data_IF_465473286972
#
_entry.id   IF_465473286972
#
_cell.length_a   1.000
_cell.length_b   1.000
_cell.length_c   1.000
_cell.angle_alpha   90.00
_cell.angle_beta   90.00
_cell.angle_gamma   90.00
#
_symmetry.space_group_name_H-M   'P 1'
#
loop_
_entity.id
_entity.type
_entity.pdbx_description
1 polymer ?
#
# COMPACT_ATOMS: atom_id res chain seq x y z
N UNK A 1 -5.02 17.92 20.04
CA UNK A 1 -4.81 16.44 19.36
C UNK A 1 -4.50 16.86 17.42
N UNK A 2 -3.44 16.53 16.89
CA UNK A 2 -3.28 16.62 15.65
C UNK A 2 -4.70 15.93 14.83
N UNK A 3 -4.61 16.41 13.34
CA UNK A 3 -5.50 15.86 12.86
C UNK A 3 -4.99 14.19 12.20
N UNK A 4 -5.97 13.30 12.89
CA UNK A 4 -4.99 11.86 12.84
C UNK A 4 -5.61 11.81 11.17
N UNK A 5 -4.19 11.92 10.52
CA UNK A 5 -4.32 11.83 9.27
C UNK A 5 -5.05 10.29 8.97
N UNK A 6 -6.04 9.99 8.59
CA UNK A 6 -6.00 8.38 8.16
C UNK A 6 -5.06 7.49 7.50
N UNK A 7 -5.07 6.33 7.59
CA UNK A 7 -3.92 5.60 7.23
C UNK A 7 -4.45 5.31 5.55
N UNK A 8 -3.32 5.92 4.76
CA UNK A 8 -3.59 5.21 3.37
C UNK A 8 -3.58 3.75 2.99
N UNK A 9 -4.81 3.47 2.40
CA UNK A 9 -4.94 1.93 1.57
C UNK A 9 -3.86 1.80 1.10
N UNK A 10 -3.59 0.82 1.19
CA UNK A 10 -2.42 -0.10 0.61
C UNK A 10 -2.69 -0.20 -0.79
N UNK A 11 -3.61 -0.35 -1.48
CA UNK A 11 -4.14 -0.44 -2.77
C UNK A 11 -4.45 0.95 -3.57
N UNK A 12 -5.39 1.71 -3.36
CA UNK A 12 -5.75 2.80 -3.27
C UNK A 12 -4.84 4.04 -3.46
N UNK A 13 -4.39 4.09 -2.14
CA UNK A 13 -3.46 4.72 -1.22
C UNK A 13 -4.49 5.98 -0.71
N UNK A 14 -5.58 5.93 -1.24
CA UNK A 14 -6.53 6.72 -0.45
C UNK A 14 -6.37 6.92 0.78
N UNK A 15 -6.75 7.86 1.87
CA UNK A 15 -6.94 8.27 2.88
C UNK A 15 -8.52 8.41 3.35
N UNK A 16 -9.47 8.33 2.34
CA UNK A 16 -11.06 8.27 2.46
C UNK A 16 -11.45 7.02 3.43
N UNK A 17 -12.64 7.16 4.02
CA UNK A 17 -12.94 6.10 4.85
C UNK A 17 -13.57 5.27 4.10
N UNK A 18 -13.11 3.92 3.57
CA UNK A 18 -13.58 2.86 2.92
C UNK A 18 -13.50 1.63 3.87
N UNK A 19 -13.66 0.05 3.54
CA UNK A 19 -13.02 -1.02 3.83
C UNK A 19 -11.53 -1.22 3.27
N UNK A 20 -10.89 -0.96 3.83
CA UNK A 20 -9.08 -1.33 3.40
C UNK A 20 -9.19 -2.68 3.16
N UNK A 21 -9.54 -3.45 4.08
CA UNK A 21 -9.37 -4.88 4.16
C UNK A 21 -9.89 -5.88 2.73
N UNK A 22 -10.61 -5.09 2.21
CA UNK A 22 -11.57 -5.67 1.37
C UNK A 22 -10.96 -4.91 -0.61
N UNK A 23 -10.53 -3.27 -0.42
CA UNK A 23 -10.18 -2.43 -1.06
C UNK A 23 -9.28 -3.14 -2.37
N UNK A 24 -10.00 -3.60 -3.54
CA UNK A 24 -9.01 -4.31 -4.69
C UNK A 24 -9.15 -3.51 -6.00
N UNK A 25 -9.85 -2.15 -5.93
CA UNK A 25 -9.53 -0.67 -6.66
C UNK A 25 -8.74 -1.19 -7.64
N UNK A 26 -8.92 -1.01 -9.17
CA UNK A 26 -7.99 -0.71 -10.30
C UNK A 26 -6.87 0.63 -10.51
N UNK A 27 -7.67 1.09 -9.88
CA UNK A 27 -7.52 2.50 -9.63
C UNK A 27 -6.89 3.34 -8.26
N UNK A 28 -5.66 4.34 -8.36
CA UNK A 28 -5.52 5.24 -7.27
C UNK A 28 -6.48 6.13 -7.16
N UNK A 29 -6.43 7.04 -5.59
CA UNK A 29 -7.34 7.82 -5.52
C UNK A 29 -7.39 9.30 -6.49
N UNK A 30 -6.10 9.09 -7.03
CA UNK A 30 -6.15 10.47 -8.34
C UNK A 30 -6.42 9.99 -9.61
N UNK A 31 -7.16 8.60 -9.60
CA UNK A 31 -7.58 8.44 -11.24
C UNK A 31 -6.18 7.11 -11.82
N UNK A 32 -5.05 7.47 -11.47
CA UNK A 32 -4.29 6.49 -11.79
C UNK A 32 -4.07 4.67 -11.40
N UNK A 33 -3.18 4.20 -12.41
CA UNK A 33 -3.39 2.40 -12.04
C UNK A 33 -3.04 2.26 -11.16
N UNK A 34 -3.21 1.42 -10.20
CA UNK A 34 -2.88 1.29 -8.99
C UNK A 34 -1.45 -0.18 -9.46
N UNK A 35 -0.41 -0.14 -8.60
CA UNK A 35 0.63 -0.91 -8.93
C UNK A 35 0.24 -2.49 -8.64
N UNK A 36 0.18 -2.66 -7.46
CA UNK A 36 -0.26 -3.62 -6.79
C UNK A 36 -1.50 -4.36 -6.57
N UNK A 37 -1.93 -5.53 -6.45
CA UNK A 37 -3.73 -5.80 -6.20
C UNK A 37 -3.40 -6.77 -5.02
N UNK A 38 -5.41 -7.09 -4.31
CA UNK A 38 -5.07 -7.90 -3.41
C UNK A 38 -5.57 -9.22 -3.94
N UNK A 39 -5.01 -10.68 -3.40
CA UNK A 39 -5.47 -11.38 -3.82
C UNK A 39 -6.62 -11.94 -3.28
N UNK A 40 -7.16 -13.19 -3.52
CA UNK A 40 -8.44 -13.85 -2.74
C UNK A 40 -8.43 -14.40 -1.37
N UNK A 41 -7.01 -14.63 -1.15
CA UNK A 41 -6.77 -14.83 -0.15
C UNK A 41 -6.27 -13.59 0.98
N UNK A 42 -6.18 -12.44 0.32
CA UNK A 42 -6.33 -11.12 0.93
C UNK A 42 -4.97 -10.45 1.24
N UNK A 43 -4.08 -10.92 0.42
CA UNK A 43 -2.33 -10.89 0.24
C UNK A 43 -2.35 -9.41 -0.71
N UNK A 44 -1.24 -8.90 -0.42
CA UNK A 44 -0.71 -7.75 -1.41
C UNK A 44 -0.02 -8.30 -2.39
N UNK A 45 -0.11 -8.29 -3.84
CA UNK A 45 0.70 -8.77 -4.87
C UNK A 45 1.44 -7.89 -5.84
N UNK A 46 2.03 -7.68 -6.44
CA UNK A 46 2.75 -6.69 -7.07
C UNK A 46 2.21 -7.27 -8.34
N UNK A 47 2.73 -6.53 -9.84
CA UNK A 47 2.40 -6.46 -11.25
C UNK A 47 3.27 -8.52 -11.30
N UNK A 48 4.20 -8.56 -11.11
CA UNK A 48 4.72 -10.10 -10.77
C UNK A 48 4.60 -11.03 -10.45
N UNK A 49 3.65 -10.62 -9.39
CA UNK A 49 3.05 -11.97 -8.54
C UNK A 49 3.35 -12.54 -7.51
N UNK A 50 4.12 -11.13 -6.98
CA UNK A 50 5.35 -11.56 -5.64
C UNK A 50 4.46 -10.82 -4.87
N UNK A 51 4.46 -11.78 -3.62
CA UNK A 51 3.42 -11.41 -2.12
C UNK A 51 4.55 -10.14 -2.20
N UNK A 52 4.01 -9.08 -1.71
CA UNK A 52 4.60 -8.09 -0.37
C UNK A 52 4.52 -8.08 0.63
N UNK A 53 5.13 -7.18 1.78
CA UNK A 53 5.31 -7.16 2.93
C UNK A 53 4.21 -6.27 3.22
N UNK A 54 3.33 -6.93 4.02
CA UNK A 54 2.11 -6.39 4.18
C UNK A 54 2.67 -5.00 5.66
N UNK A 55 3.38 -5.59 6.37
CA UNK A 55 3.91 -4.60 7.34
C UNK A 55 4.42 -3.13 6.91
N UNK A 56 5.47 -3.36 6.16
CA UNK A 56 5.72 -2.55 5.03
C UNK A 56 4.70 -1.63 4.65
N UNK A 57 3.95 -1.71 4.26
CA UNK A 57 2.71 -0.99 4.06
C UNK A 57 1.99 -0.14 5.18
N UNK A 58 2.00 -0.99 6.36
CA UNK A 58 1.91 -0.14 7.50
C UNK A 58 2.21 1.43 8.38
N UNK A 59 1.54 1.83 8.95
CA UNK A 59 2.09 3.15 9.79
C UNK A 59 3.28 3.06 10.67
N UNK A 60 3.96 1.98 10.58
CA UNK A 60 5.50 1.99 11.32
C UNK A 60 6.40 1.75 10.07
N UNK A 61 6.26 0.52 8.69
CA UNK A 61 7.10 0.11 7.96
C UNK A 61 7.36 -1.32 8.59
N UNK A 62 8.14 -1.85 7.79
CA UNK A 62 9.06 -3.32 8.05
C UNK A 62 10.51 -3.32 8.33
N UNK A 63 10.83 -3.23 9.72
CA UNK A 63 12.24 -3.10 9.91
C UNK A 63 13.30 -4.85 9.56
N UNK A 64 12.64 -5.66 9.17
CA UNK A 64 13.61 -6.73 8.89
C UNK A 64 14.11 -6.78 7.42
N UNK A 65 15.25 -7.30 7.60
CA UNK A 65 16.24 -7.48 6.78
C UNK A 65 16.14 -8.45 5.89
N UNK A 66 15.28 -9.88 6.45
CA UNK A 66 15.01 -10.97 5.96
C UNK A 66 14.61 -11.21 4.80
N UNK A 67 13.51 -10.17 4.53
CA UNK A 67 12.76 -10.17 3.50
C UNK A 67 12.87 -8.50 2.48
N UNK A 68 13.73 -7.77 2.88
CA UNK A 68 13.48 -6.82 1.87
C UNK A 68 13.28 -6.66 0.88
N UNK A 69 13.72 -7.90 -0.14
CA UNK A 69 13.06 -8.11 -1.47
C UNK A 69 11.72 -7.93 -1.89
N UNK A 70 10.92 -8.30 -0.57
CA UNK A 70 9.11 -8.28 -0.28
C UNK A 70 8.80 -6.17 -0.06
N UNK A 71 9.75 -5.71 0.46
CA UNK A 71 9.41 -4.39 0.62
C UNK A 71 9.56 -3.04 -0.51
N UNK A 72 8.45 -3.11 -0.97
CA UNK A 72 7.76 -2.61 -2.20
C UNK A 72 6.43 -1.77 -1.93
N UNK A 73 6.70 -0.34 -2.15
CA UNK A 73 5.53 0.43 -2.13
C UNK A 73 4.09 -0.56 -2.93
N UNK A 74 2.92 -0.63 -2.66
CA UNK A 74 1.90 -1.00 -3.22
C UNK A 74 1.23 -0.52 -4.13
N UNK A 75 1.62 0.66 -3.85
CA UNK A 75 0.97 2.14 -5.05
C UNK A 75 2.19 2.43 -5.93
N UNK A 76 3.14 2.33 -6.07
CA UNK A 76 3.95 3.04 -7.03
C UNK A 76 5.04 1.90 -7.20
N UNK A 77 5.42 1.05 -6.85
CA UNK A 77 6.61 0.18 -6.51
C UNK A 77 7.38 0.30 -6.54
N UNK A 78 8.03 1.77 -5.53
CA UNK A 78 9.53 1.72 -5.38
C UNK A 78 9.58 1.15 -3.96
N UNK A 79 10.91 0.97 -3.62
CA UNK A 79 11.06 0.32 -2.59
C UNK A 79 11.54 1.22 -1.26
N UNK A 80 11.75 2.17 -1.50
CA UNK A 80 12.08 3.08 -0.54
C UNK A 80 11.32 3.59 0.62
N UNK A 81 9.74 3.19 -0.10
CA UNK A 81 9.01 3.64 1.10
C UNK A 81 7.61 2.53 1.11
N UNK A 82 6.82 2.61 2.25
CA UNK A 82 5.71 1.91 2.11
C UNK A 82 4.21 2.85 1.91
N UNK A 83 3.05 1.87 1.70
CA UNK A 83 2.12 3.18 1.18
C UNK A 83 1.49 4.09 1.96
N UNK A 84 1.86 4.23 3.46
CA UNK A 84 1.63 4.92 4.13
C UNK A 84 2.75 6.62 3.57
N UNK A 85 3.44 6.18 3.81
CA UNK A 85 4.58 7.79 3.29
C UNK A 85 4.63 8.01 1.39
N UNK A 86 3.85 6.87 0.64
CA UNK A 86 4.08 7.22 -1.06
C UNK A 86 3.53 8.52 -1.12
N UNK A 87 4.55 9.57 -1.88
CA UNK A 87 3.97 10.84 -2.52
C UNK A 87 2.86 10.64 -3.51
N UNK A 88 2.58 9.43 -3.91
CA UNK A 88 1.28 8.94 -4.64
C UNK A 88 0.18 9.49 -3.72
N UNK A 89 0.46 8.89 -2.19
CA UNK A 89 -0.95 9.05 -1.29
C UNK A 89 -1.90 10.19 -1.56
N UNK A 90 -3.39 10.13 -1.46
CA UNK A 90 -3.97 11.27 -0.68
C UNK A 90 -3.34 12.14 0.36
N UNK A 91 -3.55 13.22 0.63
CA UNK A 91 -2.92 13.86 1.83
C UNK A 91 -3.93 14.34 3.02
#
# INVERSE_FOLDING_TARGET
AGPRGRSACAICLGRFAHKIAECNLPKLWDGSPTHSRRTQEGRLVNPQGLTLCTNWQRPGGCSSGSHDFLHECSGCGLKDHGAQSCPRGEK
#
